data_IF_857855236146
#
_entry.id   IF_857855236146
#
_cell.length_a   1.000
_cell.length_b   1.000
_cell.length_c   1.000
_cell.angle_alpha   90.00
_cell.angle_beta   90.00
_cell.angle_gamma   90.00
#
_symmetry.space_group_name_H-M   'P 1'
#
loop_
_entity.id
_entity.type
_entity.pdbx_description
1 polymer ?
#
# COMPACT_ATOMS: atom_id res chain seq x y z
N UNK A 1 19.20 -17.43 19.63
CA UNK A 1 18.40 -17.80 19.44
C UNK A 1 18.95 -19.09 18.19
N UNK A 2 18.04 -20.17 18.18
CA UNK A 2 18.88 -21.34 17.24
C UNK A 2 18.75 -21.08 15.87
N UNK A 3 20.12 -21.68 15.25
CA UNK A 3 19.73 -21.99 13.59
C UNK A 3 18.38 -22.43 13.17
N UNK A 4 17.84 -23.67 13.98
CA UNK A 4 17.21 -24.25 13.68
C UNK A 4 15.66 -23.51 13.64
N UNK A 5 15.35 -22.23 14.17
CA UNK A 5 14.63 -21.77 14.47
C UNK A 5 14.25 -20.44 12.94
N UNK A 6 15.62 -20.22 12.38
CA UNK A 6 16.03 -19.60 11.40
C UNK A 6 15.65 -20.55 9.58
N UNK A 7 15.88 -21.47 9.84
CA UNK A 7 15.63 -22.83 9.21
C UNK A 7 14.27 -23.04 9.04
N UNK A 8 13.33 -22.83 9.94
CA UNK A 8 12.03 -23.44 9.85
C UNK A 8 11.43 -22.30 9.41
N UNK A 9 11.60 -21.17 9.60
CA UNK A 9 11.10 -19.30 9.11
C UNK A 9 11.49 -19.54 7.63
N UNK A 10 12.73 -19.85 7.04
CA UNK A 10 12.98 -19.88 5.36
C UNK A 10 12.38 -20.81 5.35
N UNK A 11 11.77 -21.69 5.67
CA UNK A 11 11.23 -22.95 4.88
C UNK A 11 9.82 -22.51 4.34
N UNK A 12 9.00 -21.20 4.89
CA UNK A 12 7.47 -20.98 5.30
C UNK A 12 7.73 -19.64 4.01
N UNK A 13 8.82 -19.26 3.72
CA UNK A 13 8.60 -17.44 2.37
C UNK A 13 7.48 -18.10 1.91
N UNK A 14 6.12 -17.14 2.18
CA UNK A 14 5.13 -17.18 1.12
C UNK A 14 5.19 -16.42 -0.15
N UNK A 15 5.24 -16.83 -1.46
CA UNK A 15 5.65 -15.84 -2.26
C UNK A 15 5.24 -14.54 -2.44
N UNK A 16 3.91 -14.25 -1.20
CA UNK A 16 3.19 -13.15 -1.28
C UNK A 16 4.10 -12.24 -0.64
N UNK A 17 4.78 -12.76 0.72
CA UNK A 17 6.04 -12.14 1.24
C UNK A 17 7.36 -11.73 0.45
N UNK A 18 7.43 -12.30 -0.53
CA UNK A 18 8.56 -12.47 -1.43
C UNK A 18 8.26 -11.21 -2.29
N UNK A 19 7.40 -11.27 -2.38
CA UNK A 19 6.84 -9.87 -3.57
C UNK A 19 6.33 -8.53 -2.70
N UNK A 20 6.32 -9.13 -1.70
CA UNK A 20 5.83 -7.45 -0.75
C UNK A 20 6.94 -6.92 -0.54
N UNK A 21 8.23 -7.49 0.00
CA UNK A 21 9.39 -7.70 0.52
C UNK A 21 10.42 -6.89 -0.98
N UNK A 22 9.87 -7.18 -1.88
CA UNK A 22 10.33 -7.00 -3.39
C UNK A 22 10.09 -5.60 -3.61
N UNK A 23 8.43 -5.80 -3.70
CA UNK A 23 7.93 -4.29 -4.09
C UNK A 23 8.39 -3.07 -2.99
N UNK A 24 8.60 -2.70 -1.62
CA UNK A 24 9.31 -2.37 -0.89
C UNK A 24 10.59 -1.84 -1.10
N UNK A 25 11.21 -2.79 -1.95
CA UNK A 25 12.92 -2.43 -2.64
C UNK A 25 12.66 -1.73 -3.91
N UNK A 26 11.85 -1.22 -4.17
CA UNK A 26 11.46 -0.57 -5.65
C UNK A 26 11.66 0.78 -5.33
N UNK A 27 11.46 1.46 -3.83
CA UNK A 27 11.19 2.87 -3.39
C UNK A 27 12.74 3.24 -3.35
N UNK A 28 13.31 1.96 -2.83
CA UNK A 28 14.87 1.94 -2.17
C UNK A 28 15.81 2.22 -3.85
N UNK A 29 15.48 1.42 -4.72
CA UNK A 29 15.97 1.65 -5.65
C UNK A 29 16.06 2.64 -6.27
N UNK A 30 14.46 3.11 -6.54
CA UNK A 30 14.30 4.52 -7.08
C UNK A 30 15.12 5.97 -6.35
N UNK A 31 15.46 6.03 -4.77
CA UNK A 31 15.68 6.97 -4.47
C UNK A 31 17.69 6.74 -4.84
N UNK A 32 18.25 5.56 -4.57
CA UNK A 32 19.46 5.49 -4.55
C UNK A 32 19.77 5.55 -5.98
N UNK A 33 19.30 4.96 -7.40
CA UNK A 33 19.79 4.82 -8.44
C UNK A 33 18.91 5.83 -9.54
N UNK A 34 17.55 6.36 -9.18
CA UNK A 34 16.62 6.78 -10.10
C UNK A 34 17.24 8.78 -9.49
N UNK A 35 17.89 8.29 -8.51
CA UNK A 35 17.70 9.71 -7.57
C UNK A 35 16.39 10.06 -7.20
N UNK A 36 15.17 9.74 -6.88
CA UNK A 36 14.08 10.42 -6.60
C UNK A 36 14.26 11.50 -5.48
N UNK A 37 13.86 12.43 -6.20
CA UNK A 37 12.98 13.69 -4.77
C UNK A 37 12.24 12.87 -3.66
N UNK A 38 12.07 14.01 -2.78
CA UNK A 38 10.94 13.77 -1.83
C UNK A 38 9.46 13.57 -2.57
N UNK A 39 9.15 14.01 -3.39
CA UNK A 39 7.93 14.22 -4.10
C UNK A 39 7.35 13.03 -4.92
N UNK A 40 8.03 12.42 -5.46
CA UNK A 40 7.73 11.47 -6.54
C UNK A 40 7.68 10.32 -5.77
N UNK A 41 8.44 10.18 -4.63
CA UNK A 41 8.43 8.95 -3.51
C UNK A 41 7.46 9.02 -2.39
N UNK A 42 6.99 9.95 -2.35
CA UNK A 42 5.42 10.49 -1.32
C UNK A 42 4.65 10.56 -2.48
N UNK A 43 4.67 10.82 -3.62
CA UNK A 43 3.58 10.19 -4.41
C UNK A 43 3.44 9.11 -4.72
N UNK A 44 4.59 8.16 -5.08
CA UNK A 44 4.85 6.86 -5.37
C UNK A 44 3.66 6.05 -3.78
N UNK A 45 4.44 6.21 -2.73
CA UNK A 45 3.65 5.83 -1.82
C UNK A 45 2.14 6.30 -1.58
N UNK A 46 1.55 7.18 -1.97
CA UNK A 46 0.35 7.83 -1.92
C UNK A 46 -0.50 6.93 -3.13
N UNK A 47 0.16 6.48 -4.19
CA UNK A 47 -0.37 5.65 -5.40
C UNK A 47 -0.88 4.25 -4.91
N UNK A 48 0.37 3.76 -4.03
CA UNK A 48 0.04 2.21 -3.54
C UNK A 48 -1.65 1.87 -2.67
N UNK A 49 -1.90 3.25 -1.75
CA UNK A 49 -2.97 3.23 -1.81
C UNK A 49 -4.54 3.00 -2.80
N UNK A 50 -4.24 3.16 -3.46
CA UNK A 50 -5.15 2.95 -5.15
C UNK A 50 -5.10 1.93 -4.87
N UNK A 51 -4.07 1.31 -5.23
CA UNK A 51 -3.49 -0.44 -5.68
C UNK A 51 -4.34 -1.05 -4.69
N UNK A 52 -3.79 -1.01 -3.11
CA UNK A 52 -4.47 -1.35 -2.20
C UNK A 52 -6.28 -1.12 -2.31
N UNK A 53 -6.72 -0.15 -2.62
CA UNK A 53 -8.12 -0.13 -2.47
C UNK A 53 -8.49 -0.94 -3.83
N UNK A 54 -7.90 -0.91 -4.59
CA UNK A 54 -9.19 -1.37 -5.83
C UNK A 54 -8.66 -3.37 -6.00
N UNK A 55 -7.20 -3.71 -5.20
CA UNK A 55 -7.42 -4.79 -4.68
C UNK A 55 -8.33 -5.43 -3.64
N UNK A 56 -8.94 -4.50 -2.80
CA UNK A 56 -9.67 -4.58 -1.83
C UNK A 56 -11.14 -5.25 -2.30
N UNK A 57 -10.94 -4.00 -3.21
CA UNK A 57 -12.49 -3.84 -3.78
C UNK A 57 -12.97 -5.30 -4.79
N UNK A 58 -11.73 -5.81 -5.60
CA UNK A 58 -11.90 -6.97 -5.53
C UNK A 58 -12.28 -8.18 -4.99
N UNK A 59 -11.19 -8.33 -3.67
CA UNK A 59 -11.72 -9.18 -2.56
C UNK A 59 -13.25 -9.06 -2.21
N UNK A 60 -13.95 -8.05 -1.74
CA UNK A 60 -15.09 -7.74 -1.97
C UNK A 60 -15.90 -8.48 -2.76
N UNK A 61 -15.76 -8.03 -4.03
CA UNK A 61 -16.35 -8.27 -5.21
C UNK A 61 -16.10 -10.24 -5.16
N UNK A 62 -15.16 -10.40 -4.96
CA UNK A 62 -14.82 -11.92 -5.05
C UNK A 62 -15.67 -13.14 -3.71
N UNK A 63 -15.90 -12.38 -2.30
CA UNK A 63 -16.18 -12.67 -1.39
C UNK A 63 -17.49 -13.94 -1.61
N UNK A 64 -17.61 -14.58 -1.06
CA UNK A 64 -18.65 -15.57 -1.10
C UNK A 64 -19.16 -15.83 0.45
N UNK A 65 -20.51 -14.85 0.60
CA UNK A 65 -20.69 -15.38 1.84
C UNK A 65 -21.83 -16.27 1.86
N UNK A 66 -21.87 -17.53 2.97
CA UNK A 66 -22.77 -18.15 3.19
C UNK A 66 -24.45 -17.89 3.07
N UNK A 67 -24.61 -16.75 3.43
CA UNK A 67 -25.97 -16.42 4.02
C UNK A 67 -26.73 -15.12 3.17
N UNK A 68 -27.60 -15.02 2.74
CA UNK A 68 -28.35 -14.37 1.61
C UNK A 68 -28.28 -12.88 1.63
N UNK A 69 -28.74 -12.96 3.20
CA UNK A 69 -28.67 -11.47 4.00
C UNK A 69 -27.31 -10.73 3.91
N UNK A 70 -26.02 -11.32 3.55
CA UNK A 70 -24.87 -10.46 3.33
C UNK A 70 -24.50 -10.66 1.80
N UNK A 71 -24.97 -11.03 0.73
CA UNK A 71 -25.53 -10.85 -0.49
C UNK A 71 -25.89 -9.40 -0.80
N UNK A 72 -26.67 -8.91 -0.03
CA UNK A 72 -27.45 -7.89 -0.17
C UNK A 72 -26.30 -7.14 0.60
N UNK A 73 -25.64 -6.99 1.86
CA UNK A 73 -24.75 -6.02 2.27
C UNK A 73 -23.80 -5.75 1.70
N UNK A 74 -23.60 -6.87 0.51
CA UNK A 74 -21.89 -6.36 -0.28
C UNK A 74 -22.78 -5.17 -1.53
N UNK A 75 -23.91 -5.31 -1.64
CA UNK A 75 -24.41 -4.14 -2.64
C UNK A 75 -24.50 -2.56 -2.13
N UNK A 76 -24.43 -2.83 -0.72
CA UNK A 76 -24.13 -1.60 0.00
C UNK A 76 -22.70 -1.45 0.59
N UNK A 77 -22.00 -2.22 0.90
CA UNK A 77 -20.28 -2.14 1.30
C UNK A 77 -19.85 -2.05 0.20
N UNK A 78 -19.86 -2.48 -1.03
CA UNK A 78 -18.70 -1.88 -1.99
C UNK A 78 -19.09 -0.39 -2.46
N UNK A 79 -19.90 -0.17 -2.84
CA UNK A 79 -19.97 1.49 -3.13
C UNK A 79 -20.00 1.98 -1.76
N UNK A 80 -19.91 1.71 -1.09
CA UNK A 80 -19.81 2.60 0.11
C UNK A 80 -18.40 2.52 0.73
N UNK A 81 -17.22 1.70 0.44
CA UNK A 81 -16.04 1.44 0.36
C UNK A 81 -16.22 2.42 -0.11
N UNK A 82 -15.83 2.23 -2.00
CA UNK A 82 -15.52 3.06 -3.26
C UNK A 82 -15.32 4.32 -2.55
N UNK A 83 -16.76 5.35 -2.11
CA UNK A 83 -17.05 6.60 -2.04
C UNK A 83 -16.25 6.75 -0.67
N UNK A 84 -16.16 6.21 0.32
CA UNK A 84 -15.50 6.53 1.25
C UNK A 84 -13.59 6.16 1.26
N UNK A 85 -13.58 5.56 1.26
CA UNK A 85 -12.21 5.40 0.97
C UNK A 85 -11.19 5.99 -0.28
N UNK A 86 -12.00 6.10 -1.26
CA UNK A 86 -11.82 6.79 -2.23
C UNK A 86 -11.64 8.30 -2.28
N UNK A 87 -12.86 8.38 -1.74
CA UNK A 87 -12.78 10.21 -0.64
C UNK A 87 -11.96 10.50 -0.14
N UNK A 88 -11.15 9.41 1.02
CA UNK A 88 -10.18 9.61 1.50
C UNK A 88 -8.47 9.60 1.18
N UNK A 89 -8.93 9.19 -0.08
CA UNK A 89 -7.15 8.86 -0.98
C UNK A 89 -7.49 9.55 -1.13
N UNK A 90 -8.72 10.66 -1.97
CA UNK A 90 -8.71 11.60 -2.70
C UNK A 90 -7.97 12.97 -2.01
N UNK A 91 -8.49 13.15 -0.84
CA UNK A 91 -8.43 14.03 0.53
C UNK A 91 -6.89 14.16 0.19
N UNK A 92 -6.18 12.71 0.69
CA UNK A 92 -5.08 12.67 1.16
C UNK A 92 -4.31 13.08 -0.08
N UNK A 93 -4.19 12.45 -1.27
CA UNK A 93 -3.43 12.75 -2.62
C UNK A 93 -3.07 14.19 -2.27
N UNK A 94 -4.76 15.36 -2.42
CA UNK A 94 -4.58 16.22 -3.05
C UNK A 94 -3.62 17.46 -1.37
N UNK A 95 -3.69 16.76 -0.17
CA UNK A 95 -2.47 17.36 0.33
C UNK A 95 -1.25 16.97 0.49
N UNK A 96 -0.91 15.79 0.00
CA UNK A 96 0.90 15.35 -0.68
C UNK A 96 0.96 16.53 -1.72
N UNK A 97 -0.04 16.40 -2.40
CA UNK A 97 0.14 17.25 -3.88
C UNK A 97 0.51 19.19 -3.53
N UNK A 98 0.03 19.66 -2.30
CA UNK A 98 0.08 20.70 -1.22
C UNK A 98 1.29 20.82 -1.24
N UNK A 99 1.36 19.80 -0.13
CA UNK A 99 2.53 20.19 0.51
C UNK A 99 3.85 20.30 -0.06
N UNK A 100 3.56 19.11 -0.62
CA UNK A 100 5.14 18.52 -1.36
C UNK A 100 5.27 18.52 -2.90
N UNK A 101 4.52 19.06 -3.56
CA UNK A 101 4.44 18.96 -5.01
C UNK A 101 4.96 20.22 -5.66
N UNK A 102 5.20 21.40 -4.71
CA UNK A 102 5.87 22.57 -5.92
C UNK A 102 6.19 22.96 -6.76
N UNK A 103 6.80 22.38 -8.08
CA UNK A 103 6.50 22.55 -9.33
C UNK A 103 5.29 22.07 -10.26
N UNK A 104 4.47 21.35 -9.55
CA UNK A 104 3.15 20.79 -10.22
C UNK A 104 1.67 22.24 -9.98
N UNK A 105 2.46 22.87 -9.21
CA UNK A 105 1.49 23.92 -8.69
C UNK A 105 1.18 25.11 -9.56
N UNK A 106 1.89 24.90 -11.19
CA UNK A 106 1.52 26.05 -12.09
C UNK A 106 -0.13 26.20 -12.34
N UNK A 107 -0.64 27.89 -11.68
CA UNK A 107 -1.40 28.76 -11.81
C UNK A 107 -2.58 28.50 -11.85
N UNK A 108 -3.27 27.46 -11.26
CA UNK A 108 -4.66 26.91 -11.38
C UNK A 108 -5.53 25.68 -10.44
N UNK A 109 -4.97 25.40 -9.31
CA UNK A 109 -5.09 24.90 -8.02
C UNK A 109 -4.94 23.53 -7.67
N UNK A 110 -4.94 23.10 -6.42
CA UNK A 110 -4.88 21.93 -5.82
C UNK A 110 -4.96 20.57 -6.61
N UNK A 111 -5.02 20.76 -8.04
CA UNK A 111 -4.97 19.56 -8.73
C UNK A 111 -4.11 19.86 -10.16
N UNK A 112 -3.45 19.10 -10.16
CA UNK A 112 -2.30 18.99 -11.23
C UNK A 112 -2.97 18.51 -12.47
N UNK A 113 -2.53 19.17 -13.91
CA UNK A 113 -2.81 18.56 -15.11
C UNK A 113 -3.02 17.44 -15.07
N UNK A 114 -3.43 16.84 -15.95
CA UNK A 114 -3.23 15.70 -16.64
C UNK A 114 -1.89 15.38 -17.13
N UNK A 115 -1.48 16.35 -17.70
CA UNK A 115 -0.28 16.35 -19.03
C UNK A 115 1.41 16.55 -17.59
N UNK A 116 0.98 17.10 -16.24
CA UNK A 116 1.72 17.60 -15.32
C UNK A 116 2.08 15.63 -14.43
N UNK A 117 0.96 15.49 -14.68
CA UNK A 117 0.76 14.23 -13.65
C UNK A 117 1.66 12.85 -14.62
N UNK A 118 1.44 13.32 -15.85
CA UNK A 118 1.87 12.23 -16.77
C UNK A 118 3.38 12.29 -16.71
N UNK A 119 3.79 13.55 -17.16
CA UNK A 119 5.43 13.91 -16.78
C UNK A 119 5.94 13.12 -15.66
N UNK A 120 5.00 13.59 -14.24
CA UNK A 120 5.20 13.15 -12.99
C UNK A 120 6.05 11.47 -12.91
N UNK A 121 5.15 10.53 -13.80
CA UNK A 121 5.10 9.41 -13.53
C UNK A 121 6.11 9.22 -14.55
N UNK A 122 6.22 9.53 -15.95
CA UNK A 122 7.54 8.87 -17.25
C UNK A 122 8.71 9.20 -16.53
N UNK A 123 8.99 10.75 -16.12
CA UNK A 123 10.22 11.13 -15.89
C UNK A 123 10.46 10.57 -14.64
N UNK A 124 10.06 10.19 -13.61
CA UNK A 124 10.99 8.98 -12.70
C UNK A 124 10.52 7.96 -12.88
N UNK A 125 9.93 7.52 -13.92
CA UNK A 125 10.01 5.62 -13.94
C UNK A 125 9.27 5.58 -12.80
N UNK A 126 7.98 6.47 -12.36
CA UNK A 126 6.83 5.50 -11.27
C UNK A 126 5.92 3.96 -11.85
N UNK A 127 5.98 4.24 -13.24
CA UNK A 127 5.48 3.38 -13.96
C UNK A 127 5.48 1.81 -13.34
N UNK A 128 6.99 1.65 -13.74
CA UNK A 128 7.40 0.51 -13.32
C UNK A 128 7.55 0.08 -11.56
N UNK A 129 7.55 0.98 -11.13
CA UNK A 129 7.34 0.74 -9.23
C UNK A 129 5.72 0.34 -8.85
N UNK A 130 4.64 1.15 -9.45
CA UNK A 130 3.67 1.05 -9.66
C UNK A 130 2.87 -0.44 -10.20
N UNK A 131 3.38 -0.79 -11.24
CA UNK A 131 3.25 -1.96 -11.79
C UNK A 131 3.76 -3.48 -10.81
N UNK A 132 5.07 -3.28 -10.31
CA UNK A 132 5.68 -3.80 -9.25
C UNK A 132 4.87 -4.08 -8.00
N UNK A 133 4.00 -3.00 -7.62
CA UNK A 133 2.76 -2.82 -6.88
C UNK A 133 2.05 -3.73 -6.91
N UNK A 134 1.21 -3.36 -8.05
CA UNK A 134 0.00 -3.84 -8.67
C UNK A 134 0.28 -5.57 -9.27
N UNK A 135 1.58 -6.33 -9.45
CA UNK A 135 1.56 -7.23 -9.65
C UNK A 135 1.96 -8.02 -8.31
N UNK A 136 2.90 -7.59 -7.44
CA UNK A 136 2.52 -7.77 -5.81
C UNK A 136 1.02 -8.34 -5.17
N UNK A 137 0.49 -7.34 -5.63
CA UNK A 137 -1.21 -7.45 -4.70
C UNK A 137 -1.86 -8.48 -5.78
N UNK A 138 -1.37 -8.56 -6.77
CA UNK A 138 -2.12 -9.36 -8.04
C UNK A 138 -1.98 -10.82 -7.41
N UNK A 139 -0.80 -10.86 -7.02
CA UNK A 139 -0.13 -12.46 -6.78
C UNK A 139 -0.51 -12.65 -5.37
N UNK A 140 -0.98 -12.03 -4.37
CA UNK A 140 -1.23 -11.99 -3.09
C UNK A 140 -3.13 -12.46 -3.10
N UNK A 141 -3.77 -11.57 -4.44
CA UNK A 141 -4.96 -12.02 -4.68
C UNK A 141 -5.12 -13.33 -5.55
N UNK A 142 -4.43 -13.19 -6.46
CA UNK A 142 -4.52 -14.61 -7.34
C UNK A 142 -4.37 -16.25 -6.88
N UNK A 143 -2.99 -15.96 -5.64
CA UNK A 143 -2.54 -16.98 -4.70
C UNK A 143 -3.28 -17.41 -3.71
N UNK A 144 -3.16 -16.09 -3.12
CA UNK A 144 -3.55 -16.82 -1.74
C UNK A 144 -5.33 -16.39 -1.42
N UNK A 145 -5.57 -15.41 -1.87
CA UNK A 145 -6.75 -14.72 -1.85
C UNK A 145 -8.30 -16.59 -2.85
N UNK A 146 -8.28 -16.03 -4.00
CA UNK A 146 -7.89 -16.97 -4.74
C UNK A 146 -8.05 -18.93 -4.77
N UNK A 147 -6.51 -18.94 -5.00
CA UNK A 147 -6.30 -20.21 -5.02
C UNK A 147 -6.39 -21.01 -3.65
N UNK A 148 -6.47 -20.47 -2.43
CA UNK A 148 -6.28 -20.81 -1.03
C UNK A 148 -7.33 -20.45 -0.64
N UNK A 149 -8.44 -20.28 -1.54
CA UNK A 149 -10.13 -20.54 -0.98
C UNK A 149 -9.86 -19.13 0.39
N UNK A 150 -9.25 -18.33 0.87
CA UNK A 150 -9.70 -17.32 1.88
C UNK A 150 -11.07 -17.21 1.69
N UNK A 151 -11.77 -16.41 0.37
CA UNK A 151 -12.43 -15.75 -0.40
C UNK A 151 -13.62 -16.58 0.15
N UNK A 152 -13.66 -17.70 0.23
CA UNK A 152 -14.79 -18.28 0.97
C UNK A 152 -14.90 -17.74 2.26
N UNK A 153 -13.77 -17.56 3.10
CA UNK A 153 -13.97 -17.49 5.03
C UNK A 153 -14.12 -16.00 5.16
N UNK A 154 -13.92 -15.09 3.96
CA UNK A 154 -13.42 -14.03 3.63
C UNK A 154 -14.84 -12.68 4.46
N UNK A 155 -14.93 -12.29 5.82
CA UNK A 155 -15.95 -11.58 6.03
C UNK A 155 -15.56 -9.47 5.32
N UNK A 156 -16.85 -9.13 5.09
CA UNK A 156 -16.73 -8.23 4.68
C UNK A 156 -16.74 -7.16 5.60
N UNK A 157 -17.01 -6.94 6.37
CA UNK A 157 -16.74 -6.06 7.82
C UNK A 157 -15.22 -5.95 7.98
N UNK A 158 -14.30 -7.29 7.66
CA UNK A 158 -12.63 -7.39 7.87
C UNK A 158 -12.07 -6.94 6.57
N UNK A 159 -12.87 -6.88 5.33
CA UNK A 159 -12.42 -6.11 4.55
C UNK A 159 -12.63 -5.26 3.99
N UNK A 160 -13.53 -4.21 4.55
CA UNK A 160 -13.64 -2.58 4.71
C UNK A 160 -12.38 -2.56 5.56
N UNK A 161 -12.40 -2.66 6.84
CA UNK A 161 -11.56 -2.05 7.55
C UNK A 161 -9.51 -2.22 7.15
N UNK A 162 -9.50 -3.49 6.52
CA UNK A 162 -8.43 -4.04 5.87
C UNK A 162 -7.19 -3.10 5.03
N UNK A 163 -7.62 -2.13 4.33
CA UNK A 163 -6.92 -1.27 3.95
C UNK A 163 -6.59 0.06 5.18
N UNK A 164 -7.13 0.55 5.54
CA UNK A 164 -6.76 1.32 6.77
C UNK A 164 -5.71 1.22 7.26
N UNK A 165 -5.73 0.17 7.87
CA UNK A 165 -4.11 0.00 8.84
C UNK A 165 -2.99 0.47 8.02
N UNK A 166 -2.69 -0.09 6.76
CA UNK A 166 -1.75 0.32 6.44
C UNK A 166 -1.65 1.98 5.71
N UNK A 167 -2.95 2.12 5.66
CA UNK A 167 -2.87 3.63 5.10
C UNK A 167 -2.29 4.64 6.20
N UNK A 168 -2.93 4.15 7.91
CA UNK A 168 -2.82 5.23 8.78
C UNK A 168 -0.69 5.06 9.00
N UNK A 169 -0.70 3.73 8.75
CA UNK A 169 1.17 3.47 8.77
C UNK A 169 1.51 4.59 7.87
N UNK A 170 1.45 4.34 6.35
CA UNK A 170 1.94 5.53 5.57
C UNK A 170 1.28 7.08 6.38
N UNK A 171 0.39 7.38 6.99
CA UNK A 171 0.23 9.03 7.10
C UNK A 171 1.21 9.19 8.24
N UNK A 172 1.57 8.21 9.30
CA UNK A 172 2.33 8.21 10.22
C UNK A 172 3.72 8.43 9.09
N UNK A 173 3.89 7.66 9.01
CA UNK A 173 5.38 7.85 7.71
C UNK A 173 5.81 8.97 7.08
N UNK A 174 4.07 9.48 6.17
CA UNK A 174 4.63 10.79 5.66
C UNK A 174 4.85 12.26 6.70
N UNK A 175 3.66 12.29 7.42
CA UNK A 175 4.04 13.23 8.43
C UNK A 175 5.02 13.36 9.28
N UNK A 176 5.63 12.29 9.91
CA UNK A 176 7.16 12.21 10.91
C UNK A 176 8.11 12.12 9.68
N UNK A 177 7.81 11.92 8.70
CA UNK A 177 9.04 12.17 7.74
C UNK A 177 9.15 13.39 7.33
N UNK A 178 8.18 13.92 7.10
CA UNK A 178 8.67 15.47 6.53
C UNK A 178 9.44 16.07 8.25
N UNK A 179 8.97 15.68 9.02
CA UNK A 179 9.33 16.71 9.84
C UNK A 179 10.80 15.92 10.41
N UNK A 180 10.98 14.25 10.59
CA UNK A 180 12.46 13.67 10.45
C UNK A 180 13.11 14.20 9.67
N UNK A 181 13.07 14.64 7.87
CA UNK A 181 13.88 14.89 6.88
C UNK A 181 14.16 17.20 7.32
N UNK A 182 13.14 17.70 7.45
CA UNK A 182 13.76 18.99 8.19
C UNK A 182 14.49 18.87 9.83
N UNK A 183 14.48 18.13 10.13
CA UNK A 183 15.89 17.92 11.30
C UNK A 183 16.89 17.36 11.11
N UNK A 184 16.94 16.13 9.82
CA UNK A 184 18.31 15.62 9.45
C UNK A 184 18.56 16.31 8.16
N UNK A 185 18.93 17.45 7.86
CA UNK A 185 19.50 18.24 7.00
C UNK A 185 19.78 17.96 5.84
N UNK A 186 19.91 16.47 5.72
CA UNK A 186 20.08 15.18 4.40
C UNK A 186 19.00 14.80 3.90
N UNK A 187 18.84 15.32 2.41
CA UNK A 187 17.54 14.46 1.66
C UNK A 187 17.77 13.06 1.92
N UNK A 188 18.91 12.64 1.72
CA UNK A 188 18.96 11.02 1.05
C UNK A 188 18.82 10.06 2.20
N UNK A 189 19.10 10.93 3.57
CA UNK A 189 19.36 10.05 4.45
C UNK A 189 18.13 10.22 5.08
N UNK A 190 16.91 10.60 5.44
CA UNK A 190 15.43 11.01 5.54
C UNK A 190 14.66 10.19 4.97
N UNK A 191 15.63 10.15 3.37
CA UNK A 191 14.42 9.29 2.07
C UNK A 191 14.87 7.76 2.64
N UNK A 192 16.18 7.46 3.05
CA UNK A 192 16.03 5.65 2.99
C UNK A 192 15.79 5.71 4.63
N UNK A 193 15.65 6.30 5.07
CA UNK A 193 14.97 6.17 6.65
C UNK A 193 13.38 6.24 6.60
N UNK A 194 12.74 7.17 5.61
CA UNK A 194 11.37 6.56 5.51
C UNK A 194 11.24 5.56 4.90
N UNK A 195 11.90 5.11 3.67
CA UNK A 195 11.42 3.75 3.05
C UNK A 195 12.05 2.70 4.05
N UNK A 196 12.99 2.68 4.78
CA UNK A 196 13.41 1.09 5.65
C UNK A 196 11.99 1.37 7.12
N UNK A 197 11.45 2.30 7.68
CA UNK A 197 10.18 2.91 8.21
C UNK A 197 9.18 2.26 8.03
N UNK A 198 9.11 2.22 6.43
CA UNK A 198 7.84 1.92 6.05
C UNK A 198 7.69 0.46 5.89
N UNK A 199 9.04 0.04 5.09
CA UNK A 199 9.28 -1.65 5.03
C UNK A 199 9.10 -2.41 6.47
N UNK A 200 9.76 -1.80 7.47
CA UNK A 200 9.10 -2.46 8.89
C UNK A 200 7.84 -2.47 9.15
N UNK A 201 6.97 -1.15 9.08
CA UNK A 201 5.65 -0.82 9.34
C UNK A 201 4.91 -1.79 8.36
N UNK A 202 5.38 -2.30 6.81
CA UNK A 202 4.58 -2.98 6.25
C UNK A 202 4.67 -4.48 6.29
N UNK A 203 5.81 -4.95 7.08
CA UNK A 203 6.10 -6.43 7.40
C UNK A 203 5.24 -6.17 8.84
N UNK A 204 5.27 -5.74 9.51
CA UNK A 204 4.38 -6.06 11.02
C UNK A 204 3.02 -5.96 10.86
N UNK A 205 2.28 -5.37 9.87
CA UNK A 205 0.79 -5.29 9.15
C UNK A 205 0.76 -6.25 8.53
N UNK A 206 1.89 -6.79 7.42
CA UNK A 206 1.43 -8.27 7.00
C UNK A 206 1.05 -9.43 7.84
N UNK A 207 2.19 -9.37 8.91
CA UNK A 207 1.83 -10.60 9.83
C UNK A 207 1.23 -10.54 10.91
N UNK A 208 0.70 -9.14 10.97
CA UNK A 208 -0.87 -9.57 11.77
C UNK A 208 -1.97 -9.74 11.20
N UNK A 209 -2.14 -9.19 9.96
CA UNK A 209 -2.89 -9.77 8.91
C UNK A 209 -2.93 -11.48 9.12
N UNK A 210 -1.88 -12.23 9.26
CA UNK A 210 -1.47 -13.84 8.91
C UNK A 210 -2.36 -14.01 9.94
N UNK A 211 -2.08 -13.58 11.45
CA UNK A 211 -2.20 -13.85 12.58
C UNK A 211 -3.49 -14.52 12.84
N UNK A 212 -4.35 -13.42 12.34
CA UNK A 212 -6.05 -13.26 12.38
C UNK A 212 -6.27 -14.30 11.30
N UNK A 213 -5.98 -14.85 10.80
CA UNK A 213 -6.27 -16.32 9.91
C UNK A 213 -5.96 -17.39 10.32
N UNK A 214 -4.95 -17.49 11.23
CA UNK A 214 -4.06 -18.66 12.33
C UNK A 214 -5.01 -19.85 12.11
N UNK A 215 -5.06 -20.88 12.39
CA UNK A 215 -6.18 -21.55 13.32
C UNK A 215 -5.70 -21.46 14.18
N UNK A 216 -6.95 -21.40 15.05
CA UNK A 216 -6.55 -20.94 16.57
C UNK A 216 -5.92 -22.53 17.46
N UNK A 217 -5.12 -22.31 17.89
CA UNK A 217 -4.36 -23.24 18.58
C UNK A 217 -5.25 -23.52 20.00
N UNK A 218 -6.52 -24.42 19.98
CA UNK A 218 -7.16 -25.09 21.43
C UNK A 218 -6.14 -25.33 22.14
#
# INVERSE_FOLDING_TARGET
MQPADISAALKRIDPSVIALVAANLVPLVGVFVFRWEVFPLLFLFWLENIVVGVSNVLKMLFAAPRDPARWAAKLFFIPFFCVHYGGFTAVHGALVIAFFGGGLKDQRGLVPSVDALYKLVTQNHLGWALLGLAVSHGISFGHNYLWRGEYREAKLQSLMNQPYGRVMVLHLTILGGGFLMLALHSPLAGLALLVLLKLVLDLRAHWREREKFAPQKD
#
